data_IF_319276286844
#
_entry.id   IF_319276286844
#
_cell.length_a   1.000
_cell.length_b   1.000
_cell.length_c   1.000
_cell.angle_alpha   90.00
_cell.angle_beta   90.00
_cell.angle_gamma   90.00
#
_symmetry.space_group_name_H-M   'P 1'
#
loop_
_entity.id
_entity.type
_entity.pdbx_description
1 polymer ?
#
# COMPACT_ATOMS: atom_id res chain seq x y z
N UNK A 1 14.33 -20.80 4.41
CA UNK A 1 14.87 -20.42 3.27
C UNK A 1 13.79 -20.31 2.12
N UNK A 2 13.83 -19.67 1.51
CA UNK A 2 12.76 -19.66 0.05
C UNK A 2 13.15 -18.67 -1.22
N UNK A 3 13.22 -19.51 -1.85
CA UNK A 3 13.67 -18.36 -3.55
C UNK A 3 12.45 -18.40 -4.16
N UNK A 4 11.61 -17.17 -4.85
CA UNK A 4 10.78 -17.08 -6.09
C UNK A 4 10.91 -15.59 -6.70
N UNK A 5 9.75 -15.97 -7.26
CA UNK A 5 9.92 -14.88 -8.47
C UNK A 5 8.68 -13.95 -8.56
N UNK A 6 8.24 -12.67 -8.13
CA UNK A 6 7.22 -11.94 -8.48
C UNK A 6 6.26 -12.49 -9.08
N UNK A 7 6.78 -13.24 -10.18
CA UNK A 7 5.29 -13.54 -11.47
C UNK A 7 4.97 -14.61 -11.49
N UNK A 8 5.22 -15.52 -9.95
CA UNK A 8 4.53 -16.67 -9.45
C UNK A 8 3.66 -16.38 -8.83
N UNK A 9 3.22 -15.03 -8.63
CA UNK A 9 2.25 -14.67 -7.60
C UNK A 9 1.36 -14.16 -8.49
N UNK A 10 -0.14 -13.66 -7.84
CA UNK A 10 -1.21 -12.81 -8.43
C UNK A 10 -1.36 -12.02 -7.72
N UNK A 11 -2.00 -10.51 -8.20
CA UNK A 11 -2.24 -9.06 -7.58
C UNK A 11 -3.77 -9.59 -6.99
N UNK A 12 -3.98 -9.52 -5.69
CA UNK A 12 -5.40 -9.83 -5.22
C UNK A 12 -6.83 -9.65 -6.15
N UNK A 13 -6.85 -8.66 -7.03
CA UNK A 13 -7.73 -8.01 -7.57
C UNK A 13 -7.06 -8.31 -9.28
N UNK A 14 -6.39 -9.17 -9.81
CA UNK A 14 -5.67 -9.50 -10.99
C UNK A 14 -5.02 -8.18 -11.31
N UNK A 15 -5.14 -7.42 -11.66
CA UNK A 15 -4.35 -6.28 -12.36
C UNK A 15 -3.61 -5.06 -11.37
N UNK A 16 -4.29 -5.22 -10.06
CA UNK A 16 -3.59 -4.28 -8.94
C UNK A 16 -4.29 -4.97 -7.28
N UNK A 17 -3.67 -3.94 -6.54
CA UNK A 17 -3.65 -4.41 -5.33
C UNK A 17 -2.55 -5.29 -4.83
N UNK A 18 -2.42 -5.92 -3.58
CA UNK A 18 -1.08 -6.01 -3.10
C UNK A 18 -0.91 -7.50 -3.87
N UNK A 19 0.29 -8.15 -4.24
CA UNK A 19 0.82 -9.66 -4.39
C UNK A 19 1.83 -9.56 -3.35
N UNK A 20 1.53 -10.87 -2.40
CA UNK A 20 2.31 -11.17 -1.66
C UNK A 20 3.37 -12.07 -1.71
N UNK A 21 4.57 -11.58 -1.62
CA UNK A 21 5.44 -12.77 -1.35
C UNK A 21 6.07 -13.39 -0.08
N UNK A 22 5.73 -12.88 1.10
CA UNK A 22 5.51 -13.51 2.05
C UNK A 22 4.68 -12.94 3.24
N UNK A 23 4.09 -13.42 3.88
CA UNK A 23 3.10 -13.25 5.16
C UNK A 23 3.62 -13.83 6.24
N UNK A 24 4.55 -13.26 6.73
CA UNK A 24 4.73 -13.91 8.11
C UNK A 24 6.12 -14.63 8.00
N UNK A 25 6.90 -15.04 8.81
CA UNK A 25 6.25 -15.10 9.97
C UNK A 25 6.57 -13.89 11.21
N UNK A 26 7.91 -12.97 10.32
CA UNK A 26 7.83 -11.60 11.19
C UNK A 26 7.51 -10.30 10.53
N UNK A 27 7.34 -10.78 9.47
CA UNK A 27 7.26 -9.88 8.57
C UNK A 27 6.30 -9.88 7.26
N UNK A 28 5.16 -9.15 6.75
CA UNK A 28 4.93 -9.25 5.60
C UNK A 28 5.42 -8.43 4.11
N UNK A 29 5.66 -9.08 3.31
CA UNK A 29 6.29 -7.92 1.91
C UNK A 29 5.32 -8.05 0.69
N UNK A 30 4.92 -6.95 0.05
CA UNK A 30 4.00 -7.50 -0.90
C UNK A 30 4.62 -6.18 -2.18
N UNK A 31 4.46 -6.93 -3.28
CA UNK A 31 4.28 -5.82 -4.26
C UNK A 31 3.17 -5.21 -4.65
N UNK A 32 2.99 -4.01 -5.06
CA UNK A 32 1.45 -3.53 -4.86
C UNK A 32 1.84 -2.63 -6.24
N UNK A 33 0.34 -2.88 -6.76
CA UNK A 33 0.11 -1.85 -8.01
C UNK A 33 -1.32 -1.57 -8.34
N UNK A 34 -1.53 -0.33 -8.66
CA UNK A 34 -2.27 0.60 -9.04
C UNK A 34 -2.89 0.83 -10.45
N UNK A 35 -3.75 0.55 -11.20
CA UNK A 35 -4.22 1.56 -12.62
C UNK A 35 -4.10 2.66 -12.20
N UNK A 36 -4.17 3.16 -13.80
CA UNK A 36 -4.73 4.72 -13.27
C UNK A 36 -6.01 4.89 -12.66
N UNK A 37 -6.40 5.72 -11.94
CA UNK A 37 -7.44 6.27 -10.80
C UNK A 37 -8.00 5.33 -9.96
N UNK A 38 -7.59 4.13 -9.71
CA UNK A 38 -7.75 3.26 -8.45
C UNK A 38 -7.08 3.85 -7.43
N UNK A 39 -7.57 3.17 -6.57
CA UNK A 39 -7.47 3.66 -4.90
C UNK A 39 -8.02 2.16 -3.87
N UNK A 40 -7.51 2.88 -2.74
CA UNK A 40 -7.36 1.59 -1.71
C UNK A 40 -8.66 1.94 -0.73
N UNK A 41 -8.79 1.19 0.15
CA UNK A 41 -9.43 1.86 1.40
C UNK A 41 -8.85 2.33 2.29
N UNK A 42 -9.46 3.82 3.15
CA UNK A 42 -8.63 4.16 4.11
C UNK A 42 -8.89 3.17 5.68
N UNK A 43 -7.66 3.03 5.99
CA UNK A 43 -7.71 2.08 6.83
C UNK A 43 -6.34 2.94 8.03
N UNK A 44 -5.58 1.62 9.25
CA UNK A 44 -5.08 1.79 10.07
C UNK A 44 -4.68 0.09 10.35
N UNK A 45 -3.69 0.34 10.82
CA UNK A 45 -3.12 -0.62 11.52
C UNK A 45 -2.10 -0.73 13.38
N UNK A 46 -3.05 -1.68 13.94
CA UNK A 46 -2.67 -1.10 15.16
C UNK A 46 -1.68 -1.53 15.91
N UNK A 47 -1.27 -2.16 15.60
CA UNK A 47 0.47 -3.12 15.88
C UNK A 47 1.50 -2.81 14.85
N UNK A 48 0.97 -2.72 13.48
CA UNK A 48 2.15 -2.95 12.14
C UNK A 48 2.11 -1.64 11.42
N UNK A 49 4.08 -1.45 11.58
CA UNK A 49 3.88 -0.21 10.86
C UNK A 49 3.95 -0.48 9.60
N UNK A 50 3.27 0.24 8.46
CA UNK A 50 3.40 -0.25 6.78
C UNK A 50 4.78 1.02 6.54
N UNK A 51 5.83 0.60 5.59
CA UNK A 51 6.51 0.98 4.31
C UNK A 51 6.25 1.02 3.44
N UNK A 52 6.30 1.79 2.28
CA UNK A 52 6.38 1.35 0.89
C UNK A 52 7.72 2.59 0.30
N UNK A 53 7.75 1.90 -0.66
CA UNK A 53 8.70 2.25 -1.52
C UNK A 53 8.40 2.14 -2.95
N UNK A 54 8.63 3.48 -3.70
CA UNK A 54 7.85 3.61 -4.79
C UNK A 54 9.06 2.65 -6.36
N UNK A 55 8.92 1.86 -6.71
CA UNK A 55 9.11 1.03 -7.96
C UNK A 55 8.89 2.04 -8.79
N UNK A 56 8.04 2.70 -9.38
CA UNK A 56 8.21 2.87 -10.96
C UNK A 56 6.21 3.93 -10.90
N UNK A 57 6.67 4.86 -11.27
CA UNK A 57 5.02 5.60 -11.27
C UNK A 57 5.20 6.85 -10.16
N UNK A 58 4.08 7.43 -10.37
CA UNK A 58 3.45 8.57 -9.57
C UNK A 58 2.34 8.10 -8.78
N UNK A 59 2.27 8.25 -7.47
CA UNK A 59 0.94 8.43 -6.66
C UNK A 59 1.05 8.95 -5.45
N UNK A 60 -0.34 9.34 -4.94
CA UNK A 60 -0.13 9.76 -3.56
C UNK A 60 -0.74 8.99 -2.67
N UNK A 61 -0.63 9.38 -1.36
CA UNK A 61 -0.72 8.51 -0.33
C UNK A 61 -1.09 9.48 0.79
N UNK A 62 -2.14 9.11 1.15
CA UNK A 62 -2.84 10.19 1.95
C UNK A 62 -2.76 9.82 3.85
N UNK A 63 -2.08 10.25 4.60
CA UNK A 63 -2.26 10.00 5.85
C UNK A 63 -2.42 10.99 6.83
N UNK A 64 -2.93 10.55 7.99
CA UNK A 64 -4.34 11.50 8.53
C UNK A 64 -4.70 12.95 8.43
N UNK A 65 -5.04 12.80 6.80
CA UNK A 65 -5.70 13.96 6.19
C UNK A 65 -4.80 14.29 5.60
N UNK A 66 -3.47 14.03 5.20
CA UNK A 66 -2.53 14.96 4.89
C UNK A 66 -1.96 13.93 3.48
N UNK A 67 -2.27 15.03 2.01
CA UNK A 67 -2.02 14.07 0.88
C UNK A 67 -0.63 14.35 0.91
N UNK A 68 0.24 12.95 0.60
CA UNK A 68 1.72 13.22 -0.08
C UNK A 68 1.86 12.60 -1.47
N UNK A 69 2.64 13.35 -2.53
CA UNK A 69 2.52 12.90 -3.48
C UNK A 69 4.14 12.43 -3.84
N UNK A 70 4.22 10.88 -3.98
CA UNK A 70 5.23 10.01 -4.10
C UNK A 70 6.02 9.94 -5.49
N UNK A 71 7.24 9.62 -6.28
CA UNK A 71 7.43 9.14 -7.34
C UNK A 71 8.67 8.02 -7.05
N UNK A 72 9.17 7.38 -8.04
CA UNK A 72 10.21 6.22 -8.30
C UNK A 72 11.05 7.12 -7.31
N UNK A 73 11.42 5.56 -6.36
CA UNK A 73 12.61 5.86 -5.81
C UNK A 73 12.30 6.84 -4.44
N UNK A 74 10.63 7.29 -4.10
CA UNK A 74 10.66 7.67 -2.81
C UNK A 74 10.33 6.33 -1.59
N UNK A 75 10.48 7.19 -0.59
CA UNK A 75 9.97 6.41 0.65
C UNK A 75 9.05 6.63 1.15
N UNK A 76 7.72 5.88 1.91
CA UNK A 76 7.41 6.64 3.04
C UNK A 76 7.24 5.78 3.97
N UNK A 77 7.33 5.79 5.38
CA UNK A 77 7.01 5.39 6.74
C UNK A 77 5.79 5.97 7.30
N UNK A 78 4.70 4.79 7.71
CA UNK A 78 3.54 5.09 8.16
C UNK A 78 3.58 4.01 9.43
N UNK A 79 3.31 4.89 10.12
CA UNK A 79 3.62 4.28 12.33
C UNK A 79 1.84 3.52 12.04
N UNK A 80 1.84 2.82 13.20
CA UNK A 80 0.84 2.39 13.85
C UNK A 80 -0.32 3.31 14.21
N UNK A 81 -1.53 2.46 13.72
CA UNK A 81 -2.63 3.70 14.03
C UNK A 81 -2.92 5.27 13.56
N UNK A 82 -1.74 4.97 12.20
CA UNK A 82 -1.71 6.40 11.30
C UNK A 82 -3.14 5.85 10.34
N UNK A 83 -4.08 6.45 10.13
CA UNK A 83 -4.68 6.45 9.18
C UNK A 83 -4.62 6.84 7.86
N UNK A 84 -4.38 5.60 6.51
CA UNK A 84 -3.61 6.09 5.60
C UNK A 84 -4.51 5.05 4.02
N UNK A 85 -4.21 5.64 3.09
CA UNK A 85 -4.92 5.05 1.99
C UNK A 85 -3.63 5.42 0.52
N UNK A 86 -3.87 4.82 -0.40
CA UNK A 86 -3.37 5.30 -1.70
C UNK A 86 -3.72 5.46 -2.94
N UNK A 87 -4.06 6.55 -3.31
CA UNK A 87 -4.65 6.64 -4.57
C UNK A 87 -3.89 7.41 -5.55
N UNK A 88 -4.06 6.26 -6.99
CA UNK A 88 -3.46 6.87 -8.15
C UNK A 88 -3.88 7.78 -8.81
N UNK A 89 -4.06 9.04 -8.86
CA UNK A 89 -4.90 9.63 -9.16
C UNK A 89 -4.44 10.35 -10.98
N UNK A 90 -2.80 10.01 -11.12
CA UNK A 90 -2.38 10.31 -12.51
C UNK A 90 -2.80 9.03 -13.46
N UNK A 91 -2.03 9.11 -14.90
CA UNK A 91 -2.24 7.98 -15.93
C UNK A 91 -1.44 7.26 -16.28
N UNK A 92 -0.66 6.74 -15.49
CA UNK A 92 0.37 5.78 -15.44
C UNK A 92 0.39 4.54 -14.39
N UNK A 93 0.20 3.53 -14.40
CA UNK A 93 0.54 2.23 -13.87
C UNK A 93 0.78 2.76 -12.58
N UNK A 94 1.36 2.66 -11.10
CA UNK A 94 2.36 2.45 -10.10
C UNK A 94 2.44 0.93 -9.34
N UNK A 95 3.81 0.90 -9.28
CA UNK A 95 4.06 0.19 -8.58
C UNK A 95 4.92 -0.04 -7.51
N UNK A 96 5.06 -0.54 -5.94
CA UNK A 96 5.56 0.15 -5.23
C UNK A 96 5.79 -1.53 -4.01
N UNK A 97 6.78 -1.07 -3.14
CA UNK A 97 6.96 -2.37 -2.57
C UNK A 97 5.80 -1.92 -1.16
N UNK A 98 5.75 -2.87 -0.42
CA UNK A 98 4.70 -2.62 0.93
C UNK A 98 5.25 -3.43 1.82
N UNK A 99 6.02 -3.44 3.10
CA UNK A 99 6.64 -3.83 3.84
C UNK A 99 5.77 -3.66 5.45
N UNK A 100 4.90 -4.96 6.10
CA UNK A 100 4.27 -4.69 6.96
C UNK A 100 4.94 -5.52 8.14
N UNK A 101 5.50 -4.24 9.19
CA UNK A 101 6.31 -5.35 10.79
C UNK A 101 5.43 -4.71 11.82
N UNK A 102 6.04 -5.32 13.13
CA UNK A 102 5.91 -6.97 13.31
C UNK A 102 4.95 -7.80 12.50
N UNK A 103 4.65 -8.95 12.06
CA UNK A 103 4.02 -9.50 11.80
C UNK A 103 2.79 -9.45 12.50
N UNK A 104 1.33 -9.73 12.32
CA UNK A 104 0.56 -9.58 12.91
C UNK A 104 -0.87 -9.75 12.16
N UNK A 105 -1.67 -11.32 12.46
CA UNK A 105 -2.74 -11.27 11.45
C UNK A 105 -4.18 -10.23 12.08
N UNK A 106 -4.68 -10.10 10.86
CA UNK A 106 -5.89 -9.49 11.21
C UNK A 106 -5.93 -7.85 12.01
N UNK A 107 -4.83 -7.36 11.74
CA UNK A 107 -4.49 -6.16 12.04
C UNK A 107 -5.11 -4.99 11.22
N UNK A 108 -5.66 -5.22 10.18
CA UNK A 108 -6.31 -4.35 9.19
C UNK A 108 -7.55 -3.58 10.10
N UNK A 109 -7.99 -2.66 10.20
CA UNK A 109 -8.87 -1.87 10.76
C UNK A 109 -9.58 -0.51 9.37
N UNK A 110 -10.46 -0.93 8.79
CA UNK A 110 -11.04 -0.33 7.78
C UNK A 110 -12.01 1.33 9.04
N UNK A 111 -11.68 2.57 8.38
CA UNK A 111 -12.37 3.28 8.48
C UNK A 111 -13.58 3.48 7.44
N UNK A 112 -14.81 3.65 7.84
CA UNK A 112 -16.10 3.22 6.92
C UNK A 112 -16.50 4.64 6.62
N UNK A 113 -16.21 5.78 7.73
CA UNK A 113 -16.50 6.95 7.51
C UNK A 113 -16.41 8.11 6.98
N UNK A 114 -15.03 7.92 6.17
CA UNK A 114 -13.94 8.42 5.39
C UNK A 114 -14.56 9.00 4.07
N UNK A 115 -14.39 10.26 3.89
CA UNK A 115 -14.32 10.99 2.87
C UNK A 115 -12.83 10.90 1.84
N UNK A 116 -12.84 9.81 0.94
CA UNK A 116 -11.74 9.83 0.30
C UNK A 116 -12.12 10.33 -1.17
N UNK A 117 -13.05 10.85 -1.17
CA UNK A 117 -13.39 11.61 -2.76
C UNK A 117 -12.60 12.76 -2.87
N UNK A 118 -11.83 13.50 -1.56
CA UNK A 118 -11.47 15.21 -1.50
C UNK A 118 -10.20 14.95 -1.93
N UNK A 119 -9.31 14.05 -2.27
CA UNK A 119 -8.00 13.92 -2.79
C UNK A 119 -8.10 13.21 -4.09
N UNK A 120 -9.19 13.10 -4.84
CA UNK A 120 -9.30 11.97 -5.96
C UNK A 120 -9.14 13.42 -6.93
N UNK A 121 -8.49 13.83 -8.29
CA UNK A 121 -8.53 14.40 -9.25
C UNK A 121 -8.69 13.96 -10.26
#
# INVERSE_FOLDING_TARGET
>A
MFILNENEKEYRFGDSGPKYLMKGPRANFAVVQFQPKQDFDPHYHEIMEENFFILSGKVDIVVDGVCHTLKTGDFIHIEPNEVHYVVNNYDEPIKMVSVLAPFQQQDKCVVEDYNKEQFKK
#
